data_IF_184965119959
#
_entry.id   IF_184965119959
#
_cell.length_a   1.000
_cell.length_b   1.000
_cell.length_c   1.000
_cell.angle_alpha   90.00
_cell.angle_beta   90.00
_cell.angle_gamma   90.00
#
_symmetry.space_group_name_H-M   'P 1'
#
loop_
_entity.id
_entity.type
_entity.pdbx_description
1 polymer ?
#
# COMPACT_ATOMS: atom_id res chain seq x y z
N UNK A 1 -19.37 18.14 7.17
CA UNK A 1 -19.64 17.76 5.69
C UNK A 1 -18.83 19.05 4.72
N UNK A 2 -17.77 18.66 4.61
CA UNK A 2 -16.99 19.35 4.32
C UNK A 2 -16.02 18.63 2.75
N UNK A 3 -16.48 17.41 2.69
CA UNK A 3 -15.26 16.55 1.89
C UNK A 3 -15.97 16.89 0.22
N UNK A 4 -17.18 16.51 0.10
CA UNK A 4 -18.09 16.56 -1.55
C UNK A 4 -17.45 18.44 -1.67
N UNK A 5 -17.48 19.41 -1.52
CA UNK A 5 -16.92 20.59 -1.44
C UNK A 5 -15.23 21.13 -2.00
N UNK A 6 -14.91 20.01 -1.14
CA UNK A 6 -13.33 19.91 -1.63
C UNK A 6 -12.80 19.38 -2.81
N UNK A 7 -13.64 18.46 -2.76
CA UNK A 7 -13.11 17.25 -4.01
C UNK A 7 -13.53 17.98 -5.78
N UNK A 8 -15.44 18.90 -5.24
CA UNK A 8 -15.32 19.88 -6.74
C UNK A 8 -14.43 20.89 -7.23
N UNK A 9 -14.11 21.52 -5.84
CA UNK A 9 -13.42 22.62 -6.05
C UNK A 9 -11.74 22.81 -6.71
N UNK A 10 -11.40 21.13 -6.18
CA UNK A 10 -10.07 20.78 -6.77
C UNK A 10 -10.22 20.04 -7.94
N UNK A 11 -11.61 20.05 -8.63
CA UNK A 11 -11.51 19.34 -10.18
C UNK A 11 -10.86 18.15 -10.01
N UNK A 12 -11.03 17.21 -8.89
CA UNK A 12 -11.29 15.45 -8.88
C UNK A 12 -11.73 14.64 -9.63
N UNK A 13 -11.46 14.71 -10.48
CA UNK A 13 -12.37 13.44 -11.73
C UNK A 13 -11.68 12.06 -10.97
N UNK A 14 -12.87 11.10 -11.83
CA UNK A 14 -12.27 9.56 -11.55
C UNK A 14 -10.86 9.01 -11.82
N UNK A 15 -9.82 9.80 -13.08
CA UNK A 15 -9.05 9.58 -12.82
C UNK A 15 -8.10 9.76 -12.01
N UNK A 16 -8.45 11.10 -11.48
CA UNK A 16 -7.62 11.98 -10.14
C UNK A 16 -7.76 11.16 -9.05
N UNK A 17 -9.09 10.25 -9.06
CA UNK A 17 -9.28 9.69 -7.65
C UNK A 17 -8.70 8.71 -7.46
N UNK A 18 -7.77 8.13 -8.30
CA UNK A 18 -6.75 6.90 -8.28
C UNK A 18 -5.63 7.20 -7.01
N UNK A 19 -5.24 8.71 -7.38
CA UNK A 19 -4.31 9.54 -6.93
C UNK A 19 -4.55 9.89 -5.67
N UNK A 20 -5.54 9.53 -4.44
CA UNK A 20 -5.90 10.42 -3.64
C UNK A 20 -5.80 9.48 -2.71
N UNK A 21 -4.83 9.93 -1.63
CA UNK A 21 -4.06 9.31 -0.70
C UNK A 21 -4.14 10.09 0.66
N UNK A 22 -4.27 9.50 1.81
CA UNK A 22 -3.62 10.30 3.31
C UNK A 22 -2.87 11.73 2.93
N UNK A 23 -1.60 11.37 1.88
CA UNK A 23 -0.48 12.40 2.28
C UNK A 23 -1.26 13.49 0.99
N UNK A 24 -2.12 13.14 0.45
CA UNK A 24 -2.74 14.49 -0.43
C UNK A 24 -3.61 15.08 0.09
N UNK A 25 -4.77 14.55 0.62
CA UNK A 25 -6.00 15.37 1.37
C UNK A 25 -5.05 16.21 2.23
N UNK A 26 -4.60 16.70 2.24
CA UNK A 26 -4.50 18.08 3.37
C UNK A 26 -3.77 19.11 2.12
N UNK A 27 -3.61 18.66 0.64
CA UNK A 27 -3.40 19.36 -0.05
C UNK A 27 -4.51 20.19 -0.77
N UNK A 28 -5.91 19.41 -0.64
CA UNK A 28 -7.10 19.51 -1.36
C UNK A 28 -8.18 20.23 -0.19
N UNK A 29 -7.11 21.03 0.96
CA UNK A 29 -8.12 21.65 2.49
C UNK A 29 -8.44 20.17 3.28
N UNK A 30 -8.73 19.07 2.73
CA UNK A 30 -9.08 18.10 4.09
C UNK A 30 -7.75 17.64 5.11
N UNK A 31 -7.63 18.36 6.31
CA UNK A 31 -6.47 18.23 7.08
C UNK A 31 -7.13 17.19 8.71
N UNK A 32 -8.39 17.18 8.53
CA UNK A 32 -9.22 16.58 9.60
C UNK A 32 -8.41 15.09 9.58
N UNK A 33 -7.82 14.17 10.75
CA UNK A 33 -7.05 12.95 10.23
C UNK A 33 -8.30 12.05 10.11
N UNK A 34 -9.52 12.11 10.89
CA UNK A 34 -10.40 10.76 11.09
C UNK A 34 -11.39 10.96 9.76
N UNK A 35 -11.37 11.99 8.75
CA UNK A 35 -12.24 12.51 7.54
C UNK A 35 -10.96 11.41 6.38
N UNK A 36 -9.40 12.00 6.78
CA UNK A 36 -8.96 11.54 6.45
C UNK A 36 -9.00 9.75 5.94
N UNK A 37 -9.03 9.31 6.82
CA UNK A 37 -8.96 8.15 6.80
C UNK A 37 -10.18 7.29 6.60
N UNK A 38 -11.10 7.84 6.84
CA UNK A 38 -12.45 7.40 6.43
C UNK A 38 -12.24 7.57 4.77
N UNK A 39 -12.12 8.85 4.42
CA UNK A 39 -12.12 9.04 2.79
C UNK A 39 -11.30 8.14 2.27
N UNK A 40 -10.01 7.62 2.33
CA UNK A 40 -8.82 7.09 1.94
C UNK A 40 -9.87 5.44 2.47
N UNK A 41 -10.38 5.06 3.22
CA UNK A 41 -10.78 3.91 3.33
C UNK A 41 -11.55 3.52 2.04
N UNK A 42 -13.07 4.96 2.01
CA UNK A 42 -14.07 4.40 0.85
C UNK A 42 -13.22 4.71 -0.41
N UNK A 43 -12.39 5.11 -1.05
CA UNK A 43 -11.43 5.20 -1.82
C UNK A 43 -11.25 3.80 -2.46
N UNK A 44 -10.48 3.49 -1.55
CA UNK A 44 -10.05 2.27 -1.91
C UNK A 44 -11.01 1.02 -1.75
N UNK A 45 -12.19 0.65 -1.20
CA UNK A 45 -13.52 0.43 -1.58
C UNK A 45 -14.30 0.03 -2.77
N UNK A 46 -13.77 1.62 -3.21
CA UNK A 46 -14.81 1.55 -4.20
C UNK A 46 -14.20 1.16 -5.68
N UNK A 47 -12.59 1.71 -5.62
CA UNK A 47 -11.78 1.25 -6.25
C UNK A 47 -10.81 -0.69 -6.73
N UNK A 48 -11.60 -0.73 -5.45
CA UNK A 48 -11.11 -2.15 -5.13
C UNK A 48 -10.08 -2.48 -5.04
N UNK A 49 -8.86 -1.73 -4.57
CA UNK A 49 -7.44 -2.00 -4.31
C UNK A 49 -7.12 -2.18 -2.84
N UNK A 50 -6.03 -3.22 -2.39
CA UNK A 50 -5.75 -3.27 -0.95
C UNK A 50 -5.33 -2.13 -0.27
N UNK A 51 -5.68 -2.47 0.98
CA UNK A 51 -4.44 -1.72 1.55
C UNK A 51 -3.49 -1.49 1.59
N UNK A 52 -2.24 -0.93 1.51
CA UNK A 52 -1.05 -0.65 1.35
C UNK A 52 -0.18 -1.33 2.91
N UNK A 53 0.13 -2.53 2.71
CA UNK A 53 0.45 -3.18 4.40
C UNK A 53 1.70 -2.74 4.43
N UNK A 54 2.33 -2.17 6.01
CA UNK A 54 3.87 -1.60 5.74
C UNK A 54 4.41 -2.88 5.87
N UNK A 55 4.03 -4.18 6.00
CA UNK A 55 5.11 -5.64 5.92
C UNK A 55 5.18 -6.07 4.52
N UNK A 56 4.59 -5.72 3.68
CA UNK A 56 4.58 -5.85 2.30
C UNK A 56 6.44 -5.57 1.62
N UNK A 57 6.69 -6.70 1.17
CA UNK A 57 7.66 -7.40 0.84
C UNK A 57 8.34 -5.98 -0.61
N UNK A 58 9.84 -5.46 -0.29
CA UNK A 58 9.98 -4.41 -1.06
C UNK A 58 10.55 -5.12 -2.60
N UNK A 59 10.54 -6.10 -2.72
CA UNK A 59 10.75 -6.91 -3.95
C UNK A 59 9.89 -6.94 -4.85
N UNK A 60 8.68 -6.90 -4.11
CA UNK A 60 6.66 -6.51 -4.71
C UNK A 60 6.92 -5.19 -5.42
N UNK A 61 5.85 -5.48 -6.06
CA UNK A 61 5.44 -4.15 -7.01
C UNK A 61 4.38 -3.26 -5.75
N UNK A 62 5.09 -1.89 -5.99
CA UNK A 62 4.54 -1.24 -4.74
C UNK A 62 2.65 -0.64 -4.38
N UNK A 63 1.64 -1.68 -5.90
CA UNK A 63 0.34 -1.64 -5.62
C UNK A 63 0.30 -3.25 -6.15
N UNK A 64 -1.20 -3.42 -5.89
CA UNK A 64 -1.51 -4.89 -6.15
C UNK A 64 -2.14 -5.08 -7.89
N UNK A 65 -1.90 -5.58 -8.69
CA UNK A 65 -2.48 -4.86 -10.10
C UNK A 65 -3.47 -4.50 -10.18
N UNK A 66 -4.68 -4.44 -9.97
CA UNK A 66 -5.76 -3.16 -10.09
C UNK A 66 -5.19 -1.87 -9.99
N UNK A 67 -3.86 -2.03 -8.87
CA UNK A 67 -3.67 -0.63 -8.26
C UNK A 67 -2.45 -0.21 -9.58
N UNK A 68 -1.97 -0.68 -9.81
CA UNK A 68 -0.63 -0.94 -11.15
C UNK A 68 -1.80 -0.28 -12.16
N UNK A 69 -2.82 -1.05 -12.78
CA UNK A 69 -3.36 -0.70 -13.55
C UNK A 69 -4.63 0.44 -14.12
N UNK A 70 -5.04 1.08 -12.31
CA UNK A 70 -5.97 2.18 -12.46
C UNK A 70 -4.55 3.07 -12.53
N UNK A 71 -3.43 2.95 -12.36
CA UNK A 71 -2.69 3.92 -12.58
C UNK A 71 -2.19 4.18 -14.23
N UNK A 72 -2.20 3.03 -14.89
CA UNK A 72 -1.85 3.69 -16.33
C UNK A 72 -3.23 4.31 -16.89
N UNK A 73 -4.06 3.75 -16.70
CA UNK A 73 -5.25 3.97 -16.97
C UNK A 73 -5.54 5.50 -16.80
N UNK A 74 -5.42 6.22 -15.20
CA UNK A 74 -5.51 7.43 -14.80
C UNK A 74 -4.98 8.82 -15.80
N UNK A 75 -3.96 8.22 -16.72
CA UNK A 75 -3.28 8.58 -17.89
C UNK A 75 -4.32 9.45 -19.04
N UNK A 76 -4.51 10.18 -19.66
CA UNK A 76 -5.72 11.28 -20.54
C UNK A 76 -4.11 10.52 -22.34
N UNK A 77 -5.04 9.73 -23.24
CA UNK A 77 -4.55 9.67 -24.07
C UNK A 77 -5.43 8.07 -24.74
N UNK A 78 -5.36 8.04 -26.53
CA UNK A 78 -6.08 7.04 -26.87
C UNK A 78 -5.36 5.53 -26.00
N UNK A 79 -4.20 5.37 -26.00
CA UNK A 79 -3.24 4.02 -25.28
C UNK A 79 -4.13 4.13 -23.76
N UNK A 80 -4.18 5.13 -22.64
CA UNK A 80 -4.71 4.83 -21.51
C UNK A 80 -6.55 4.55 -21.45
N UNK A 81 -6.85 5.18 -22.78
CA UNK A 81 -8.14 4.74 -22.95
C UNK A 81 -8.85 3.58 -23.68
N UNK A 82 -8.18 3.00 -24.36
CA UNK A 82 -8.31 1.66 -25.12
C UNK A 82 -7.79 0.34 -23.83
N UNK A 83 -7.12 0.90 -22.96
CA UNK A 83 -6.47 -0.45 -22.13
C UNK A 83 -7.47 -0.97 -21.24
N UNK A 84 -7.52 -2.53 -21.86
CA UNK A 84 -8.10 -3.48 -20.95
C UNK A 84 -6.98 -3.98 -19.98
N UNK A 85 -7.92 -4.50 -18.97
CA UNK A 85 -7.63 -4.56 -17.38
C UNK A 85 -6.40 -6.51 -17.92
N UNK A 86 -7.55 -7.40 -18.99
CA UNK A 86 -6.63 -8.60 -19.39
C UNK A 86 -5.53 -8.33 -19.99
N UNK A 87 -5.47 -7.65 -21.10
CA UNK A 87 -4.50 -7.32 -21.57
C UNK A 87 -3.20 -6.80 -20.84
N UNK A 88 -3.29 -5.45 -19.86
CA UNK A 88 -1.94 -4.77 -18.97
C UNK A 88 -2.16 -6.18 -18.15
N UNK A 89 -2.58 -7.07 -17.66
CA UNK A 89 -1.73 -8.68 -17.31
C UNK A 89 -1.28 -8.87 -17.87
N UNK A 90 -1.50 -9.77 -18.99
CA UNK A 90 -0.77 -9.91 -20.36
C UNK A 90 0.33 -9.41 -20.71
N UNK A 91 0.48 -8.40 -21.09
CA UNK A 91 1.22 -7.69 -21.40
C UNK A 91 2.81 -7.15 -19.97
N UNK A 92 2.27 -6.87 -18.79
CA UNK A 92 3.14 -6.77 -17.57
C UNK A 92 3.36 -8.07 -16.85
N UNK A 93 2.97 -9.33 -17.52
CA UNK A 93 3.18 -10.73 -17.05
C UNK A 93 3.24 -10.86 -15.13
N UNK A 94 2.17 -10.49 -15.01
CA UNK A 94 2.20 -10.18 -13.40
C UNK A 94 0.81 -11.01 -13.28
N UNK A 95 1.70 -11.92 -12.39
CA UNK A 95 1.17 -13.82 -12.15
C UNK A 95 0.31 -12.95 -10.78
N UNK A 96 -1.06 -13.21 -10.60
CA UNK A 96 -1.57 -13.27 -9.81
C UNK A 96 -0.45 -13.53 -8.17
N UNK A 97 -0.58 -12.38 -7.40
CA UNK A 97 0.11 -12.84 -6.41
C UNK A 97 -0.88 -13.55 -5.89
N UNK A 98 -0.90 -15.10 -5.01
CA UNK A 98 -1.32 -15.84 -4.06
C UNK A 98 -0.79 -14.82 -2.65
N UNK A 99 -0.90 -14.42 -1.95
CA UNK A 99 -0.78 -14.26 -0.63
C UNK A 99 -0.09 -15.28 -0.06
N UNK A 100 1.38 -14.83 0.15
CA UNK A 100 2.35 -16.20 0.72
C UNK A 100 1.35 -16.23 1.88
N UNK A 101 1.41 -17.43 2.88
CA UNK A 101 0.47 -17.79 4.31
C UNK A 101 1.86 -17.00 4.84
N UNK A 102 0.53 -16.16 5.72
CA UNK A 102 1.95 -15.64 7.24
C UNK A 102 3.03 -16.45 7.31
N UNK A 103 4.41 -15.55 7.21
CA UNK A 103 5.33 -16.44 7.64
C UNK A 103 5.33 -16.20 9.35
N UNK A 104 5.32 -18.25 9.63
CA UNK A 104 5.28 -18.20 11.02
C UNK A 104 5.65 -17.31 11.86
N UNK A 105 5.56 -16.56 13.17
CA UNK A 105 5.72 -15.47 13.42
C UNK A 105 7.37 -15.74 14.09
N UNK A 106 8.11 -14.95 14.10
CA UNK A 106 9.43 -14.98 14.31
C UNK A 106 10.08 -15.41 15.48
N UNK A 107 8.30 -15.96 16.40
CA UNK A 107 8.59 -16.78 17.61
C UNK A 107 9.04 -18.40 17.19
N UNK A 108 8.63 -18.43 16.41
CA UNK A 108 9.22 -20.03 15.70
C UNK A 108 10.36 -20.07 15.09
N UNK A 109 11.05 -19.03 15.01
CA UNK A 109 12.53 -19.04 14.26
C UNK A 109 13.06 -18.90 14.70
N UNK A 110 12.71 -18.50 16.22
CA UNK A 110 14.31 -17.62 17.27
C UNK A 110 15.38 -19.00 17.54
N UNK A 111 16.48 -19.10 16.73
CA UNK A 111 17.33 -20.17 17.81
C UNK A 111 17.43 -19.46 19.35
N UNK A 112 17.18 -20.15 20.04
CA UNK A 112 17.23 -19.96 21.31
C UNK A 112 18.06 -18.69 21.99
N UNK A 113 17.91 -17.43 21.84
CA UNK A 113 18.55 -16.21 21.90
C UNK A 113 18.87 -16.48 23.63
N UNK A 114 20.62 -16.54 23.79
CA UNK A 114 20.71 -16.59 24.79
C UNK A 114 20.23 -16.00 25.74
N UNK A 115 19.81 -15.89 27.31
CA UNK A 115 19.26 -15.36 28.46
C UNK A 115 20.15 -13.92 28.04
N UNK A 116 19.71 -12.73 28.69
CA UNK A 116 20.58 -11.82 29.27
C UNK A 116 21.73 -11.64 30.22
N UNK A 117 21.40 -13.04 31.27
CA UNK A 117 22.49 -13.46 32.28
C UNK A 117 23.31 -14.16 31.05
N UNK A 118 22.74 -15.20 30.51
CA UNK A 118 24.34 -15.88 29.55
C UNK A 118 24.93 -14.88 28.67
N UNK A 119 24.46 -13.73 28.13
CA UNK A 119 25.40 -13.10 27.25
C UNK A 119 26.25 -12.18 28.21
N UNK A 120 25.68 -12.09 29.76
CA UNK A 120 26.47 -11.32 30.58
C UNK A 120 27.55 -12.30 30.94
N UNK A 121 26.99 -13.66 31.70
CA UNK A 121 28.27 -14.37 31.98
C UNK A 121 29.32 -14.78 30.84
N UNK A 122 28.79 -15.06 29.45
CA UNK A 122 29.81 -14.96 28.44
C UNK A 122 30.83 -13.73 28.39
N UNK A 123 30.40 -12.65 28.31
CA UNK A 123 31.32 -11.99 28.42
C UNK A 123 32.34 -11.25 29.76
N UNK A 124 31.99 -12.07 31.24
CA UNK A 124 32.30 -11.60 31.89
C UNK A 124 33.34 -12.84 32.03
N UNK A 125 33.38 -13.78 31.17
CA UNK A 125 34.10 -15.15 30.68
C UNK A 125 35.63 -14.66 29.86
N UNK A 126 35.57 -13.77 29.20
CA UNK A 126 36.37 -12.77 28.08
C UNK A 126 37.26 -11.98 28.77
N UNK A 127 36.16 -11.69 30.09
CA UNK A 127 37.77 -10.63 30.64
C UNK A 127 38.11 -10.96 32.13
N UNK A 128 38.49 -12.37 31.61
CA UNK A 128 40.00 -12.75 33.06
C UNK A 128 41.15 -13.27 31.68
#
# INVERSE_FOLDING_TARGET
>A
MVSRECFTTNFISGRKLIHVNCSNLPQIGITDFEHMKEISKHVRELLKIEEPRFERSISLPPRDNIGLFLEQKSRTGKRSDALSYSQFIEEARLQDYEPKPPTPLYEELQPSTPSYEELQQASSFFSR
#
